data_IF_782637632920
#
_entry.id   IF_782637632920
#
_cell.length_a   1.000
_cell.length_b   1.000
_cell.length_c   1.000
_cell.angle_alpha   90.00
_cell.angle_beta   90.00
_cell.angle_gamma   90.00
#
_symmetry.space_group_name_H-M   'P 1'
#
loop_
_entity.id
_entity.type
_entity.pdbx_description
1 polymer ?
#
# COMPACT_ATOMS: atom_id res chain seq x y z
N UNK A 1 -107.58 -1.86 9.23
CA UNK A 1 -106.69 -1.04 8.14
C UNK A 1 -105.78 -0.43 8.37
N UNK A 2 -105.68 -0.42 9.92
CA UNK A 2 -104.15 0.37 10.31
C UNK A 2 -102.73 -0.67 11.24
N UNK A 3 -103.21 -1.85 11.38
CA UNK A 3 -102.12 -3.04 11.59
C UNK A 3 -101.61 -3.57 10.28
N UNK A 4 -102.17 -3.94 9.28
CA UNK A 4 -101.47 -4.13 7.96
C UNK A 4 -100.24 -3.33 7.31
N UNK A 5 -100.69 -2.12 7.54
CA UNK A 5 -99.58 -0.98 7.24
C UNK A 5 -98.28 -0.74 8.08
N UNK A 6 -98.72 -1.23 9.00
CA UNK A 6 -97.26 -1.30 10.14
C UNK A 6 -96.73 -2.42 9.58
N UNK A 7 -97.10 -3.45 9.41
CA UNK A 7 -96.13 -4.90 9.28
C UNK A 7 -95.71 -4.38 7.84
N UNK A 8 -96.32 -4.16 6.98
CA UNK A 8 -95.41 -3.54 5.56
C UNK A 8 -94.40 -2.77 5.67
N UNK A 9 -94.21 -1.17 6.80
CA UNK A 9 -93.24 -0.35 7.06
C UNK A 9 -92.26 -0.85 7.23
N UNK A 10 -92.39 -1.69 8.24
CA UNK A 10 -91.22 -2.60 9.08
C UNK A 10 -90.51 -3.58 8.67
N UNK A 11 -91.35 -4.19 7.24
CA UNK A 11 -90.82 -5.35 6.33
C UNK A 11 -89.78 -4.84 5.47
N UNK A 12 -89.97 -3.40 4.87
CA UNK A 12 -89.49 -2.75 3.82
C UNK A 12 -88.50 -2.01 4.46
N UNK A 13 -88.09 -1.87 6.30
CA UNK A 13 -87.14 -0.87 6.86
C UNK A 13 -85.90 -2.29 6.71
N UNK A 14 -86.40 -3.67 7.07
CA UNK A 14 -85.78 -4.78 7.56
C UNK A 14 -85.09 -4.90 6.17
N UNK A 15 -85.52 -5.07 4.97
CA UNK A 15 -85.06 -5.26 3.89
C UNK A 15 -83.93 -4.43 3.46
N UNK A 16 -84.10 -2.95 3.62
CA UNK A 16 -83.49 -1.67 2.97
C UNK A 16 -81.79 -1.36 4.26
N UNK A 17 -82.32 -2.15 5.63
CA UNK A 17 -80.72 -2.45 6.37
C UNK A 17 -80.25 -3.41 6.44
N UNK A 18 -80.76 -4.62 5.43
CA UNK A 18 -79.48 -5.91 5.16
C UNK A 18 -78.99 -5.24 3.17
N UNK A 19 -79.82 -4.51 2.66
CA UNK A 19 -79.22 -3.82 1.64
C UNK A 19 -78.08 -3.07 1.19
N UNK A 20 -78.57 -2.20 2.73
CA UNK A 20 -77.34 -1.36 2.94
C UNK A 20 -75.97 -1.98 3.65
N UNK A 21 -76.44 -2.85 4.44
CA UNK A 21 -75.25 -3.50 5.44
C UNK A 21 -74.50 -4.10 3.96
N UNK A 22 -74.86 -4.98 3.19
CA UNK A 22 -74.55 -6.01 2.33
C UNK A 22 -73.63 -5.32 0.98
N UNK A 23 -74.01 -3.71 1.09
CA UNK A 23 -73.68 -3.02 0.02
C UNK A 23 -72.18 -2.13 0.45
N UNK A 24 -72.44 -2.07 1.89
CA UNK A 24 -71.27 -1.36 2.60
C UNK A 24 -69.82 -2.25 2.99
N UNK A 25 -70.43 -3.49 3.26
CA UNK A 25 -69.54 -4.54 3.05
C UNK A 25 -68.67 -5.11 1.92
N UNK A 26 -69.40 -5.12 0.98
CA UNK A 26 -69.39 -5.44 -0.67
C UNK A 26 -67.83 -4.14 -0.74
N UNK A 27 -68.66 -3.00 -0.53
CA UNK A 27 -67.53 -1.70 -0.91
C UNK A 27 -65.79 -1.66 -0.28
N UNK A 28 -66.18 -2.37 1.40
CA UNK A 28 -65.32 -2.46 2.33
C UNK A 28 -64.29 -3.63 1.38
N UNK A 29 -64.77 -4.51 1.21
CA UNK A 29 -64.19 -5.60 0.52
C UNK A 29 -63.31 -5.36 -0.92
N UNK A 30 -64.44 -4.58 -1.52
CA UNK A 30 -63.73 -3.96 -2.71
C UNK A 30 -62.18 -2.93 -2.54
N UNK A 31 -62.81 -1.80 -1.66
CA UNK A 31 -61.50 -0.92 -1.05
C UNK A 31 -60.36 -1.63 -0.31
N UNK A 32 -60.29 -2.94 0.64
CA UNK A 32 -59.66 -3.53 0.85
C UNK A 32 -58.83 -4.49 -0.42
N UNK A 33 -59.66 -4.99 -1.27
CA UNK A 33 -58.73 -5.83 -2.26
C UNK A 33 -58.14 -4.69 -3.32
N UNK A 34 -58.77 -3.41 -3.66
CA UNK A 34 -58.24 -3.17 -4.36
C UNK A 34 -56.77 -1.99 -3.71
N UNK A 35 -56.89 -1.55 -2.43
CA UNK A 35 -55.43 -1.34 -1.80
C UNK A 35 -54.75 -2.50 -1.79
N UNK A 36 -55.34 -3.84 -1.66
CA UNK A 36 -53.63 -5.17 -1.64
C UNK A 36 -53.56 -5.21 -3.26
N UNK A 37 -54.53 -4.95 -4.25
CA UNK A 37 -54.30 -4.73 -5.84
C UNK A 37 -53.01 -3.94 -6.11
N UNK A 38 -53.04 -2.68 -5.10
CA UNK A 38 -52.67 -1.25 -5.74
C UNK A 38 -50.95 -1.77 -4.90
N UNK A 39 -50.85 -2.51 -3.94
CA UNK A 39 -49.14 -2.07 -3.31
C UNK A 39 -48.80 -3.14 -4.54
N UNK A 40 -47.08 -2.50 -4.73
CA UNK A 40 -46.12 -2.75 -5.77
C UNK A 40 -45.54 -4.37 -5.14
N UNK A 41 -45.66 -4.93 -6.16
CA UNK A 41 -44.89 -6.63 -5.73
C UNK A 41 -43.46 -6.18 -5.15
N UNK A 42 -43.14 -7.37 -4.51
CA UNK A 42 -41.44 -7.32 -4.03
C UNK A 42 -40.75 -7.10 -5.39
N UNK A 43 -40.89 -7.72 -6.50
CA UNK A 43 -40.07 -7.35 -7.56
C UNK A 43 -40.05 -6.13 -8.17
N UNK A 44 -41.31 -5.58 -7.88
CA UNK A 44 -41.56 -3.97 -8.95
C UNK A 44 -40.57 -2.82 -7.45
N UNK A 45 -41.08 -3.37 -6.03
CA UNK A 45 -40.26 -2.35 -5.42
C UNK A 45 -38.73 -2.77 -5.19
N UNK A 46 -38.15 -4.03 -5.21
CA UNK A 46 -36.66 -3.83 -5.89
C UNK A 46 -36.06 -3.53 -7.29
N UNK A 47 -37.07 -3.56 -8.31
CA UNK A 47 -36.63 -2.53 -9.62
C UNK A 47 -36.31 -1.54 -9.22
N UNK A 48 -37.67 -0.84 -8.45
CA UNK A 48 -37.15 0.47 -8.29
C UNK A 48 -36.09 0.74 -6.99
N UNK A 49 -35.77 -0.28 -6.35
CA UNK A 49 -34.70 0.01 -5.54
C UNK A 49 -33.27 0.48 -6.26
N UNK A 50 -33.00 -0.85 -7.15
CA UNK A 50 -32.07 -0.48 -8.04
C UNK A 50 -32.39 0.22 -9.29
N UNK A 51 -33.43 0.80 -9.50
CA UNK A 51 -33.25 2.21 -10.61
C UNK A 51 -32.98 3.56 -9.51
N UNK A 52 -32.84 3.24 -8.85
CA UNK A 52 -33.06 4.45 -7.71
C UNK A 52 -30.95 4.35 -7.85
N UNK A 53 -30.33 3.58 -6.98
CA UNK A 53 -29.24 3.59 -6.96
C UNK A 53 -28.51 3.18 -8.41
N UNK A 54 -29.05 3.12 -9.36
CA UNK A 54 -28.53 3.06 -10.47
C UNK A 54 -28.44 4.68 -11.31
N UNK A 55 -29.54 5.93 -10.84
CA UNK A 55 -29.67 7.21 -10.83
C UNK A 55 -28.73 7.72 -10.00
N UNK A 56 -28.38 7.38 -8.92
CA UNK A 56 -28.02 8.27 -7.95
C UNK A 56 -26.09 7.86 -8.61
N UNK A 57 -25.68 6.71 -8.55
CA UNK A 57 -24.48 6.42 -9.09
C UNK A 57 -24.01 6.62 -10.67
N UNK A 58 -25.03 7.56 -11.04
CA UNK A 58 -24.55 7.86 -12.50
C UNK A 58 -23.73 9.03 -12.68
N UNK A 59 -22.58 8.93 -12.90
CA UNK A 59 -21.71 10.05 -13.24
C UNK A 59 -21.96 10.30 -14.90
N UNK A 60 -22.25 11.58 -15.18
CA UNK A 60 -22.26 12.31 -16.15
C UNK A 60 -21.35 13.59 -16.58
N UNK A 61 -21.22 13.73 -18.02
CA UNK A 61 -20.62 14.70 -18.47
C UNK A 61 -20.08 16.03 -17.49
N UNK A 62 -21.19 16.37 -16.85
CA UNK A 62 -21.74 17.91 -15.82
C UNK A 62 -21.65 17.49 -14.50
N UNK A 63 -20.90 16.35 -14.00
CA UNK A 63 -21.54 15.85 -12.89
C UNK A 63 -20.09 16.85 -12.07
N UNK A 64 -20.30 17.55 -11.03
CA UNK A 64 -19.58 18.36 -10.03
C UNK A 64 -18.81 16.94 -9.60
N UNK A 65 -17.51 16.87 -9.60
CA UNK A 65 -16.86 15.85 -8.63
C UNK A 65 -15.82 16.50 -7.55
N UNK A 66 -16.15 16.74 -6.41
CA UNK A 66 -14.85 16.92 -5.91
C UNK A 66 -13.11 17.11 -5.84
N UNK A 67 -12.34 17.50 -6.14
CA UNK A 67 -11.34 17.27 -6.23
C UNK A 67 -10.03 16.24 -5.21
N UNK A 68 -9.18 15.60 -5.36
CA UNK A 68 -9.26 14.81 -4.82
C UNK A 68 -8.06 15.82 -3.36
N UNK A 69 -8.46 15.02 -2.14
CA UNK A 69 -7.76 16.00 -1.10
C UNK A 69 -7.03 15.12 -0.12
N UNK A 70 -5.53 15.73 -0.26
CA UNK A 70 -4.85 14.76 0.56
C UNK A 70 -4.60 15.29 2.23
N UNK A 71 -4.09 14.39 3.08
CA UNK A 71 -4.19 14.55 4.35
C UNK A 71 -2.86 15.01 4.35
N UNK A 72 -1.55 14.12 3.53
CA UNK A 72 -0.06 14.76 3.64
C UNK A 72 0.62 14.72 2.48
N UNK A 73 1.77 15.64 2.35
CA UNK A 73 2.16 15.41 1.28
C UNK A 73 3.75 15.31 1.67
N UNK A 74 5.00 14.65 0.72
CA UNK A 74 6.28 14.68 0.87
C UNK A 74 6.64 15.23 -0.20
N UNK A 75 7.65 16.25 -0.12
CA UNK A 75 8.02 16.91 -1.57
C UNK A 75 7.72 17.63 -2.88
N UNK A 76 5.84 18.36 -2.45
CA UNK A 76 4.85 18.60 -2.73
C UNK A 76 3.97 17.21 -3.76
N UNK A 77 4.48 16.14 -3.32
CA UNK A 77 3.62 14.75 -3.82
C UNK A 77 2.55 14.56 -2.63
N UNK A 78 1.45 14.88 -2.93
CA UNK A 78 0.14 14.22 -1.93
C UNK A 78 0.13 13.21 -1.85
N UNK A 79 -0.21 11.98 -0.77
CA UNK A 79 -0.87 11.01 -0.02
C UNK A 79 -1.30 10.85 1.06
N UNK A 80 -2.65 9.53 0.92
CA UNK A 80 -3.43 9.36 2.14
C UNK A 80 -4.81 10.16 1.33
N UNK A 81 -5.45 10.38 0.72
CA UNK A 81 -6.44 11.22 -0.37
C UNK A 81 -7.72 10.53 1.13
N UNK A 82 -8.55 11.86 1.24
CA UNK A 82 -9.67 11.87 2.01
C UNK A 82 -10.63 10.95 0.62
N UNK A 83 -11.78 10.31 1.02
CA UNK A 83 -12.67 9.12 1.08
C UNK A 83 -11.78 7.60 0.29
N UNK A 84 -11.10 7.40 0.28
CA UNK A 84 -10.16 6.34 0.10
C UNK A 84 -9.34 5.42 1.38
N UNK A 85 -8.76 4.32 0.74
CA UNK A 85 -8.34 3.50 1.70
C UNK A 85 -6.89 3.48 1.24
N UNK A 86 -5.77 3.22 2.93
CA UNK A 86 -4.50 3.24 2.22
C UNK A 86 -3.97 2.00 2.98
N UNK A 87 -3.04 1.75 2.81
CA UNK A 87 -2.12 0.98 3.54
C UNK A 87 -0.39 1.33 4.25
N UNK A 88 -0.22 0.56 5.32
CA UNK A 88 1.06 1.19 5.74
C UNK A 88 1.57 -0.17 5.76
N UNK A 89 2.47 -1.19 5.27
CA UNK A 89 3.08 -2.07 5.25
C UNK A 89 4.42 -2.22 5.97
N UNK A 90 5.16 -3.10 6.46
CA UNK A 90 6.65 -3.84 6.54
C UNK A 90 6.36 -4.77 7.67
N UNK A 91 7.83 -5.20 7.43
CA UNK A 91 8.16 -6.68 8.58
C UNK A 91 7.92 -6.54 9.95
N UNK A 92 7.55 -7.39 10.84
CA UNK A 92 7.74 -6.95 12.11
C UNK A 92 8.95 -6.16 13.13
N UNK A 93 8.44 -4.96 13.55
CA UNK A 93 9.95 -4.39 13.79
C UNK A 93 10.49 -3.43 13.19
N UNK A 94 9.82 -3.36 11.33
CA UNK A 94 10.23 -2.38 11.06
C UNK A 94 10.34 -1.04 10.76
N UNK A 95 9.59 -0.59 12.13
CA UNK A 95 9.09 1.29 12.00
C UNK A 95 8.09 1.19 11.78
N UNK A 96 7.21 0.50 11.54
CA UNK A 96 5.57 1.56 11.14
C UNK A 96 5.18 2.11 12.27
N UNK A 97 5.21 1.75 13.43
CA UNK A 97 4.22 2.73 14.48
C UNK A 97 5.02 3.94 14.80
N UNK A 98 6.44 3.92 14.10
CA UNK A 98 7.26 4.99 14.80
C UNK A 98 7.02 6.12 13.22
N UNK A 99 6.78 5.37 12.12
CA UNK A 99 6.41 6.05 10.58
C UNK A 99 4.99 6.64 11.34
N UNK A 100 3.71 5.91 11.50
CA UNK A 100 2.92 6.87 11.91
C UNK A 100 3.11 8.03 12.85
N UNK A 101 3.92 7.67 14.08
CA UNK A 101 4.12 9.11 15.44
C UNK A 101 4.69 10.02 14.51
N UNK A 102 5.14 9.91 13.44
CA UNK A 102 5.55 10.77 12.26
C UNK A 102 4.39 11.50 11.44
N UNK A 103 3.67 11.24 11.07
CA UNK A 103 2.24 11.53 10.61
C UNK A 103 1.20 11.98 11.23
N UNK A 104 1.26 11.50 12.69
CA UNK A 104 0.61 12.28 13.37
C UNK A 104 1.10 13.67 14.16
N UNK A 105 2.81 13.60 14.09
CA UNK A 105 3.23 14.99 14.39
C UNK A 105 2.98 15.91 13.34
N UNK A 106 3.52 15.83 11.96
CA UNK A 106 3.22 16.52 11.14
C UNK A 106 1.90 16.66 11.07
N UNK A 107 0.57 16.10 10.75
CA UNK A 107 -0.84 16.56 10.75
C UNK A 107 -1.45 17.57 12.05
N UNK A 108 -0.57 17.16 13.11
CA UNK A 108 -0.76 18.38 14.50
C UNK A 108 0.04 19.53 14.19
N UNK A 109 0.84 19.62 13.59
CA UNK A 109 1.86 20.42 13.57
C UNK A 109 1.92 21.30 12.58
N UNK A 110 1.75 21.09 11.19
CA UNK A 110 1.18 21.24 9.43
C UNK A 110 2.72 20.49 9.15
N UNK A 111 4.06 20.40 9.80
CA UNK A 111 5.16 19.55 9.37
C UNK A 111 5.98 18.97 10.23
N UNK A 112 6.48 17.70 9.53
CA UNK A 112 7.38 17.05 10.63
C UNK A 112 8.03 16.58 9.42
N UNK A 113 9.46 16.51 10.17
CA UNK A 113 10.51 16.20 9.04
C UNK A 113 10.44 16.81 7.35
N UNK A 114 10.42 15.90 6.55
CA UNK A 114 9.57 15.55 4.94
C UNK A 114 7.99 15.79 4.68
N UNK A 115 7.77 15.36 5.74
CA UNK A 115 6.00 15.08 6.15
C UNK A 115 5.54 16.59 6.47
N UNK A 116 4.34 17.04 5.20
CA UNK A 116 3.77 18.21 5.47
C UNK A 116 2.14 18.15 5.54
N UNK A 117 1.48 18.82 6.70
CA UNK A 117 0.15 18.24 6.26
C UNK A 117 -0.84 19.05 5.84
N UNK A 118 -1.74 18.60 4.40
CA UNK A 118 -2.28 19.89 3.54
C UNK A 118 -3.50 19.86 4.38
N UNK A 119 -3.92 19.39 5.54
CA UNK A 119 -5.20 19.83 6.32
C UNK A 119 -4.57 21.04 7.17
N UNK A 120 -5.81 21.30 7.90
CA UNK A 120 -5.69 22.39 8.67
C UNK A 120 -6.39 21.89 10.24
N UNK A 121 -5.88 21.33 11.03
CA UNK A 121 -6.54 21.57 12.40
C UNK A 121 -7.28 19.87 11.83
N UNK A 122 -6.84 19.08 11.78
CA UNK A 122 -7.12 17.26 11.17
C UNK A 122 -7.80 16.82 12.69
N UNK A 123 -8.75 15.96 12.77
CA UNK A 123 -9.86 15.37 13.64
C UNK A 123 -8.87 13.86 13.00
N UNK A 124 -8.21 13.64 13.97
CA UNK A 124 -7.40 11.78 14.04
C UNK A 124 -7.73 10.80 15.10
N UNK A 125 -8.22 9.89 14.54
CA UNK A 125 -8.76 8.38 15.07
C UNK A 125 -7.40 7.42 15.08
N UNK A 126 -7.45 6.90 16.03
CA UNK A 126 -5.84 6.30 16.10
C UNK A 126 -6.62 5.08 16.97
N UNK A 127 -6.73 3.49 16.55
CA UNK A 127 -7.60 2.35 16.50
C UNK A 127 -5.75 1.87 16.74
N UNK A 128 -5.84 0.72 17.84
CA UNK A 128 -4.74 0.28 18.00
C UNK A 128 -4.91 -1.21 19.05
N UNK A 129 -4.89 -1.97 17.93
CA UNK A 129 -5.43 -3.24 18.47
C UNK A 129 -4.59 -4.66 18.61
N UNK A 130 -2.93 -4.41 18.34
CA UNK A 130 -1.77 -4.97 18.94
C UNK A 130 -0.84 -4.99 19.94
N UNK A 131 -1.02 -3.52 20.61
CA UNK A 131 -0.45 -2.87 21.39
C UNK A 131 -0.93 -3.00 23.09
N UNK A 132 0.15 -3.51 23.76
CA UNK A 132 -0.52 -2.88 25.17
C UNK A 132 -0.69 -1.54 25.83
N UNK A 133 -1.76 -1.13 26.72
CA UNK A 133 -2.16 -0.12 26.55
C UNK A 133 -0.89 0.77 26.93
N UNK A 134 0.38 0.63 27.58
CA UNK A 134 1.38 1.81 28.21
C UNK A 134 1.98 1.43 26.38
N UNK A 135 2.09 0.55 25.57
CA UNK A 135 3.07 1.24 24.75
C UNK A 135 1.83 1.99 23.60
N UNK A 136 0.64 1.86 23.44
CA UNK A 136 -0.59 2.35 22.91
C UNK A 136 -0.11 4.02 23.32
N UNK A 137 0.06 4.02 24.81
CA UNK A 137 -0.06 5.34 25.46
C UNK A 137 1.48 6.43 25.20
N UNK A 138 2.43 5.41 24.90
CA UNK A 138 3.84 6.07 24.47
C UNK A 138 3.41 6.88 23.01
N UNK A 139 2.45 6.11 21.74
CA UNK A 139 2.41 7.11 20.70
C UNK A 139 1.95 8.25 21.15
N UNK A 140 1.36 8.66 21.69
CA UNK A 140 1.19 10.45 22.43
C UNK A 140 1.60 10.79 22.91
N UNK A 141 3.26 9.92 23.54
CA UNK A 141 4.25 10.87 24.82
C UNK A 141 5.54 11.37 23.94
N UNK A 142 5.78 10.03 22.70
CA UNK A 142 6.53 10.75 21.40
C UNK A 142 5.85 11.75 20.65
N UNK A 143 4.71 12.10 20.13
CA UNK A 143 4.27 13.12 19.34
C UNK A 143 4.22 14.10 20.38
N UNK A 144 4.10 14.09 21.77
CA UNK A 144 4.41 15.12 22.63
C UNK A 144 5.75 14.95 22.38
N UNK A 145 6.68 14.71 22.55
CA UNK A 145 8.16 14.78 22.56
C UNK A 145 8.57 15.44 21.06
N UNK A 146 7.81 15.08 19.75
CA UNK A 146 8.14 15.50 18.52
C UNK A 146 7.80 16.85 18.66
N UNK A 147 6.46 17.25 18.90
CA UNK A 147 6.07 18.00 18.74
C UNK A 147 6.11 19.48 19.77
N UNK A 148 6.26 19.18 20.90
CA UNK A 148 6.32 20.07 21.60
C UNK A 148 4.77 20.88 22.55
N UNK A 149 3.75 19.73 22.06
CA UNK A 149 2.35 20.40 22.11
C UNK A 149 2.15 20.14 23.45
N UNK A 150 1.59 20.47 24.34
CA UNK A 150 0.25 20.41 25.67
C UNK A 150 -0.05 18.81 25.41
N UNK A 151 -0.74 18.10 26.53
CA UNK A 151 -1.64 16.61 25.98
C UNK A 151 -2.86 17.33 25.91
N UNK A 152 -3.31 18.98 26.21
CA UNK A 152 -4.88 19.26 26.09
C UNK A 152 -4.60 19.28 24.72
N UNK A 153 -3.57 19.77 24.18
CA UNK A 153 -3.91 20.49 22.63
C UNK A 153 -3.91 19.21 21.95
N UNK A 154 -2.91 18.08 22.08
CA UNK A 154 -2.79 16.85 21.61
C UNK A 154 -4.44 15.92 21.08
N UNK A 155 -5.11 15.83 22.88
CA UNK A 155 -6.16 15.45 23.34
C UNK A 155 -7.53 16.01 22.17
N UNK A 156 -7.34 17.54 22.01
CA UNK A 156 -8.14 18.09 21.15
C UNK A 156 -8.20 17.25 19.89
N UNK A 157 -7.23 16.98 19.11
CA UNK A 157 -7.32 16.55 17.57
C UNK A 157 -7.28 15.01 17.49
N UNK A 158 -6.69 14.05 18.35
CA UNK A 158 -6.22 13.01 18.43
C UNK A 158 -6.80 12.20 19.56
N UNK A 159 -8.17 11.16 18.99
CA UNK A 159 -8.80 10.37 19.69
C UNK A 159 -7.78 8.63 19.88
N UNK A 160 -7.24 8.43 20.65
CA UNK A 160 -6.28 6.96 20.46
C UNK A 160 -7.10 5.94 21.39
N UNK A 161 -7.34 4.94 21.14
CA UNK A 161 -7.77 3.63 21.60
C UNK A 161 -7.16 2.57 21.52
N UNK A 162 -7.27 1.91 22.79
CA UNK A 162 -6.00 0.85 22.97
C UNK A 162 -7.45 -0.49 22.90
N UNK A 163 -7.28 -1.20 22.13
CA UNK A 163 -8.30 -2.52 21.03
C UNK A 163 -8.21 -3.74 21.39
N UNK A 164 -6.66 -4.19 22.09
CA UNK A 164 -6.27 -5.14 21.64
C UNK A 164 -6.87 -6.44 23.05
N UNK A 165 -7.85 -6.31 23.73
CA UNK A 165 -8.80 -7.02 24.57
C UNK A 165 -10.19 -6.79 23.81
N UNK A 166 -10.83 -6.22 23.45
CA UNK A 166 -12.03 -6.02 22.26
C UNK A 166 -11.80 -6.89 21.77
N UNK A 167 -13.38 -7.65 21.98
CA UNK A 167 -13.91 -8.83 20.49
C UNK A 167 -13.81 -8.32 19.13
N UNK A 168 -13.07 -9.24 18.18
CA UNK A 168 -13.42 -9.24 16.76
C UNK A 168 -14.18 -8.27 15.91
N UNK A 169 -15.60 -9.00 16.88
CA UNK A 169 -17.46 -8.77 16.06
C UNK A 169 -17.40 -7.03 16.89
N UNK A 170 -17.04 -6.77 17.73
CA UNK A 170 -17.24 -5.02 18.04
C UNK A 170 -16.42 -4.09 17.31
N UNK A 171 -15.07 -4.70 16.69
CA UNK A 171 -13.78 -3.84 16.28
C UNK A 171 -14.76 -2.69 14.96
N UNK A 172 -15.20 -3.29 14.00
CA UNK A 172 -15.92 -2.42 13.42
C UNK A 172 -17.19 -1.85 13.42
N UNK A 173 -17.77 -2.42 14.43
CA UNK A 173 -19.17 -1.35 15.42
C UNK A 173 -18.88 0.20 16.11
N UNK A 174 -17.54 -0.81 16.46
CA UNK A 174 -16.62 0.81 17.25
C UNK A 174 -15.97 1.68 15.99
N UNK A 175 -15.78 1.38 15.28
CA UNK A 175 -15.05 1.82 14.10
C UNK A 175 -15.80 3.27 13.63
N UNK A 176 -17.54 2.65 13.17
CA UNK A 176 -18.35 3.15 12.65
C UNK A 176 -18.78 4.52 13.89
N UNK A 177 -19.23 3.70 14.98
CA UNK A 177 -19.78 4.64 16.23
C UNK A 177 -17.92 5.39 16.34
N UNK A 178 -16.66 5.73 16.69
CA UNK A 178 -15.61 6.80 15.96
C UNK A 178 -16.14 7.55 14.98
N UNK A 179 -16.05 7.12 13.89
CA UNK A 179 -16.29 7.97 12.84
C UNK A 179 -18.00 9.11 12.65
N UNK A 180 -18.72 8.29 13.52
CA UNK A 180 -20.15 9.26 13.65
C UNK A 180 -19.80 10.15 15.17
N UNK A 181 -18.77 9.91 15.75
CA UNK A 181 -18.64 10.53 17.31
C UNK A 181 -17.79 11.70 16.70
N UNK A 182 -16.59 11.12 16.13
CA UNK A 182 -15.38 12.34 15.88
C UNK A 182 -15.57 12.85 14.98
N UNK A 183 -16.08 12.00 13.48
CA UNK A 183 -15.82 12.92 12.06
C UNK A 183 -14.30 13.14 11.72
N UNK A 184 -13.86 12.01 12.05
CA UNK A 184 -12.30 12.46 12.06
C UNK A 184 -11.70 12.60 10.36
N UNK A 185 -10.62 13.72 9.94
CA UNK A 185 -10.13 13.65 8.69
C UNK A 185 -9.40 12.36 8.27
N UNK A 186 -8.62 11.87 9.28
CA UNK A 186 -7.82 10.90 9.53
C UNK A 186 -8.03 10.21 9.84
N UNK A 187 -7.98 8.13 9.93
CA UNK A 187 -7.98 7.18 10.49
C UNK A 187 -6.87 6.51 10.73
N UNK A 188 -6.09 5.81 11.81
CA UNK A 188 -5.07 4.94 11.67
C UNK A 188 -6.18 3.91 12.31
N UNK A 189 -5.76 2.69 11.79
CA UNK A 189 -5.91 1.06 12.25
C UNK A 189 -4.67 0.29 12.41
N UNK A 190 -3.83 0.77 13.07
CA UNK A 190 -2.71 -0.14 13.48
C UNK A 190 -3.19 -1.61 14.35
N UNK A 191 -2.96 -2.76 12.92
CA UNK A 191 -3.70 -4.15 13.53
C UNK A 191 -5.10 -4.62 12.69
N UNK A 192 -5.20 -4.35 11.01
CA UNK A 192 -6.33 -4.63 10.54
C UNK A 192 -6.65 -6.10 10.34
N UNK A 193 -5.75 -6.99 10.58
CA UNK A 193 -6.38 -8.04 10.95
C UNK A 193 -6.78 -8.51 11.82
N UNK A 194 -6.92 -7.93 13.09
CA UNK A 194 -7.84 -8.27 14.23
C UNK A 194 -9.20 -8.05 13.65
N UNK A 195 -9.46 -7.49 12.19
CA UNK A 195 -11.14 -6.97 11.97
C UNK A 195 -11.80 -8.71 11.36
N UNK A 196 -10.59 -9.18 10.66
CA UNK A 196 -11.27 -10.73 10.26
C UNK A 196 -10.43 -11.75 11.08
N UNK A 197 -11.88 -12.86 11.17
CA UNK A 197 -11.18 -14.30 11.82
C UNK A 197 -10.36 -14.76 11.15
N UNK A 198 -9.69 -14.56 10.12
CA UNK A 198 -9.07 -15.34 9.20
C UNK A 198 -8.37 -14.23 8.12
N UNK A 199 -7.10 -14.02 8.04
CA UNK A 199 -6.77 -13.40 7.47
C UNK A 199 -6.70 -13.95 5.68
N UNK A 200 -6.84 -15.34 5.97
CA UNK A 200 -6.71 -15.69 4.63
C UNK A 200 -8.46 -16.06 4.26
N UNK A 201 -9.10 -15.65 4.44
CA UNK A 201 -10.69 -16.04 4.26
C UNK A 201 -10.77 -14.39 3.28
N UNK A 202 -11.16 -15.28 1.78
CA UNK A 202 -11.46 -14.42 0.30
C UNK A 202 -12.46 -13.72 0.95
N UNK A 203 -13.84 -14.19 1.31
CA UNK A 203 -14.81 -13.36 1.58
C UNK A 203 -14.80 -12.63 2.50
N UNK A 204 -14.11 -12.84 3.67
CA UNK A 204 -14.42 -11.94 4.86
C UNK A 204 -13.49 -10.75 4.51
N UNK A 205 -11.90 -11.29 3.90
CA UNK A 205 -10.89 -10.29 3.26
C UNK A 205 -11.80 -8.88 2.18
N UNK A 206 -12.74 -9.60 1.28
CA UNK A 206 -13.33 -8.69 1.01
C UNK A 206 -14.27 -7.48 1.52
N UNK A 207 -15.03 -8.44 2.36
CA UNK A 207 -15.95 -7.87 2.67
C UNK A 207 -15.79 -6.29 3.57
N UNK A 208 -14.33 -7.18 4.77
CA UNK A 208 -14.14 -6.06 5.28
C UNK A 208 -13.28 -4.44 4.33
N UNK A 209 -12.87 -4.94 3.55
CA UNK A 209 -12.37 -3.82 2.48
C UNK A 209 -13.11 -3.06 2.04
N UNK A 210 -14.07 -3.32 1.40
CA UNK A 210 -15.59 -2.56 0.85
C UNK A 210 -16.04 -2.06 1.63
N UNK A 211 -16.09 -2.10 3.16
CA UNK A 211 -17.19 -2.07 3.83
C UNK A 211 -16.32 -0.51 4.71
N UNK A 212 -14.41 -0.39 4.68
CA UNK A 212 -13.76 0.23 4.94
C UNK A 212 -13.84 1.47 3.45
N UNK A 213 -14.00 0.49 2.27
CA UNK A 213 -14.28 2.00 1.18
C UNK A 213 -15.21 2.89 1.12
N UNK A 214 -16.62 1.71 2.02
CA UNK A 214 -17.98 2.92 1.89
C UNK A 214 -17.91 4.00 2.96
N UNK A 215 -17.24 3.25 3.93
CA UNK A 215 -17.08 3.87 5.19
C UNK A 215 -16.25 5.43 5.02
N UNK A 216 -15.37 5.51 4.54
CA UNK A 216 -14.22 6.43 3.92
C UNK A 216 -14.72 7.58 3.01
N UNK A 217 -15.63 7.16 2.12
CA UNK A 217 -16.27 7.84 1.58
C UNK A 217 -17.29 8.40 2.31
N UNK A 218 -18.35 7.72 3.05
CA UNK A 218 -19.82 8.34 4.06
C UNK A 218 -18.95 9.40 4.45
N UNK A 219 -17.83 9.16 5.21
CA UNK A 219 -17.67 10.04 6.34
C UNK A 219 -16.08 11.29 5.79
N UNK A 220 -15.88 10.85 4.57
CA UNK A 220 -15.05 11.83 3.97
C UNK A 220 -13.50 12.02 4.59
N UNK A 221 -13.07 10.78 5.00
CA UNK A 221 -11.85 10.59 5.82
C UNK A 221 -10.88 9.48 4.78
N UNK A 222 -9.51 9.73 5.35
CA UNK A 222 -8.56 8.67 4.72
C UNK A 222 -8.30 7.54 5.77
N UNK A 223 -9.16 6.44 5.93
CA UNK A 223 -8.24 5.31 6.28
C UNK A 223 -7.01 4.62 5.93
N UNK A 224 -6.00 4.50 7.09
CA UNK A 224 -4.98 4.00 6.89
C UNK A 224 -4.85 2.75 7.77
N UNK A 225 -4.76 2.16 7.45
CA UNK A 225 -4.34 0.24 7.66
C UNK A 225 -3.29 -0.17 7.55
N UNK A 226 -2.48 -0.43 8.64
CA UNK A 226 -1.60 -1.49 8.87
C UNK A 226 -1.56 -2.53 9.10
N UNK A 227 -0.81 -3.67 7.95
CA UNK A 227 -0.40 -4.80 7.93
C UNK A 227 1.37 -5.30 7.84
N UNK A 228 1.60 -6.63 8.31
CA UNK A 228 2.57 -7.04 8.62
C UNK A 228 2.81 -7.47 6.67
N UNK A 229 4.31 -7.38 6.41
CA UNK A 229 4.49 -8.40 5.20
C UNK A 229 4.47 -9.64 5.51
N UNK A 230 4.79 -10.40 4.41
CA UNK A 230 5.12 -11.98 4.85
C UNK A 230 6.91 -12.40 5.00
N UNK A 231 6.96 -13.32 5.94
CA UNK A 231 7.75 -14.03 6.50
C UNK A 231 9.52 -14.02 5.71
N UNK A 232 9.37 -14.30 4.23
CA UNK A 232 10.69 -14.46 3.50
C UNK A 232 10.96 -12.48 3.19
N UNK A 233 12.37 -13.36 3.30
CA UNK A 233 12.85 -12.04 3.24
C UNK A 233 13.04 -11.17 2.01
N UNK A 234 12.55 -11.94 0.76
CA UNK A 234 12.39 -11.83 -0.89
C UNK A 234 11.03 -11.20 -1.04
N UNK A 235 10.04 -11.58 0.04
CA UNK A 235 8.35 -11.20 -0.56
C UNK A 235 8.10 -10.32 0.40
N UNK A 236 7.74 -8.96 -0.39
CA UNK A 236 7.80 -7.79 0.03
C UNK A 236 6.02 -7.72 -0.02
N UNK A 237 5.42 -8.41 -0.32
CA UNK A 237 3.84 -8.98 -0.17
C UNK A 237 3.28 -8.67 1.24
N UNK A 238 1.88 -7.76 0.88
CA UNK A 238 1.47 -7.69 2.42
C UNK A 238 0.49 -9.12 2.80
N UNK A 239 0.25 -9.87 4.14
CA UNK A 239 0.04 -11.01 4.54
C UNK A 239 -1.28 -11.61 3.85
N UNK A 240 -1.37 -12.74 3.57
CA UNK A 240 -2.52 -13.31 3.09
C UNK A 240 -3.85 -12.88 2.07
N UNK A 241 -4.82 -13.28 1.90
CA UNK A 241 -5.91 -12.74 0.87
C UNK A 241 -6.22 -11.14 1.41
N UNK A 242 -6.48 -11.10 2.60
CA UNK A 242 -6.59 -9.40 3.68
C UNK A 242 -5.10 -8.82 2.66
N UNK A 243 -4.09 -9.47 2.74
CA UNK A 243 -2.93 -8.18 2.31
C UNK A 243 -3.15 -7.90 0.63
N UNK A 244 -3.40 -9.17 -0.06
CA UNK A 244 -3.87 -8.86 -1.55
C UNK A 244 -4.61 -8.16 -1.79
N UNK A 245 -5.59 -8.23 -1.07
CA UNK A 245 -7.01 -7.20 -1.19
C UNK A 245 -7.08 -5.89 -1.03
N UNK A 246 -5.94 -5.84 -0.03
CA UNK A 246 -5.59 -4.35 0.36
C UNK A 246 -5.09 -3.42 -0.54
N UNK A 247 -3.88 -4.22 -1.13
CA UNK A 247 -2.92 -3.75 -2.23
C UNK A 247 -4.16 -3.42 -2.91
N UNK A 248 -4.45 -4.40 -3.80
CA UNK A 248 -5.11 -4.24 -4.96
C UNK A 248 -6.47 -2.66 -4.84
N UNK A 249 -6.64 -2.68 -3.40
CA UNK A 249 -7.92 -1.56 -3.12
C UNK A 249 -7.30 0.26 -2.59
N UNK A 250 -6.61 -0.35 -2.51
CA UNK A 250 -5.59 1.13 -1.08
C UNK A 250 -5.09 2.42 -2.63
N UNK A 251 -5.21 3.16 -2.14
CA UNK A 251 -4.86 3.73 -2.95
C UNK A 251 -3.49 4.65 -2.84
N UNK A 252 -2.91 4.38 -2.32
CA UNK A 252 -1.54 4.24 -1.47
C UNK A 252 -1.29 2.90 -0.45
N UNK A 253 -0.26 2.90 -1.03
CA UNK A 253 0.91 2.03 -0.16
C UNK A 253 2.24 1.96 0.15
N UNK A 254 2.25 2.56 1.61
CA UNK A 254 3.53 2.92 1.74
C UNK A 254 4.58 1.66 2.32
N UNK A 255 5.89 1.51 2.63
CA UNK A 255 6.48 0.53 3.06
C UNK A 255 7.44 0.82 3.95
N UNK A 256 7.26 0.49 5.03
CA UNK A 256 8.44 0.93 5.83
C UNK A 256 9.53 -0.27 6.03
N UNK A 257 10.60 0.02 5.74
CA UNK A 257 12.03 -1.05 5.75
C UNK A 257 13.38 -0.68 6.75
N UNK A 258 13.40 -1.30 7.23
CA UNK A 258 14.34 -1.14 8.40
C UNK A 258 15.76 -2.08 8.39
N UNK A 259 16.84 -1.80 7.64
CA UNK A 259 17.83 -2.72 7.75
C UNK A 259 18.36 -3.21 9.08
N UNK A 260 18.51 -4.62 9.20
CA UNK A 260 19.18 -5.28 10.20
C UNK A 260 20.18 -4.61 10.44
N UNK A 261 20.62 -4.35 12.03
CA UNK A 261 21.24 -3.72 12.71
C UNK A 261 21.75 -2.14 12.10
N UNK A 262 20.62 -1.79 11.86
CA UNK A 262 20.74 -0.03 11.46
C UNK A 262 19.23 0.72 12.26
N UNK A 263 19.58 1.69 12.51
CA UNK A 263 18.57 2.74 13.53
C UNK A 263 18.46 3.57 12.05
N UNK A 264 18.17 3.66 11.23
CA UNK A 264 17.51 3.95 10.17
C UNK A 264 16.36 3.17 9.53
N UNK A 265 14.92 4.11 9.57
CA UNK A 265 13.70 3.39 9.14
C UNK A 265 13.65 4.29 7.42
N UNK A 266 13.71 3.75 6.52
CA UNK A 266 12.75 3.78 5.11
C UNK A 266 11.58 3.76 5.26
N UNK A 267 11.04 5.04 4.58
CA UNK A 267 9.41 5.25 3.82
C UNK A 267 9.77 5.32 2.35
N UNK A 268 9.12 4.29 1.85
CA UNK A 268 8.76 4.85 -0.05
C UNK A 268 7.58 3.89 -0.05
N UNK A 269 7.11 4.36 -1.67
CA UNK A 269 5.74 4.38 -1.50
C UNK A 269 5.98 3.22 -2.71
N UNK A 270 5.16 1.90 -2.65
CA UNK A 270 5.62 0.81 -3.43
C UNK A 270 4.06 0.68 -4.31
N UNK A 271 3.05 0.99 -3.91
CA UNK A 271 1.91 0.83 -4.98
C UNK A 271 1.01 2.57 -4.78
N UNK A 272 0.84 3.09 -5.93
CA UNK A 272 -0.40 4.34 -5.93
C UNK A 272 -0.63 4.14 -7.38
N UNK A 273 -1.84 4.46 -6.86
CA UNK A 273 -3.28 4.86 -8.12
C UNK A 273 -2.86 6.57 -8.53
N UNK A 274 -1.80 7.27 -7.51
CA UNK A 274 -1.28 8.64 -8.02
C UNK A 274 -0.09 9.04 -8.46
N UNK A 275 0.39 10.15 -8.00
CA UNK A 275 2.01 10.27 -8.18
C UNK A 275 2.36 9.92 -6.94
N UNK A 276 3.28 8.79 -6.97
CA UNK A 276 4.36 8.63 -6.00
C UNK A 276 5.54 9.55 -5.16
N UNK A 277 5.15 9.75 -3.67
CA UNK A 277 5.90 10.32 -2.75
C UNK A 277 7.21 9.80 -2.96
N UNK A 278 8.15 10.69 -2.94
CA UNK A 278 9.51 10.51 -3.06
C UNK A 278 9.87 9.79 -1.35
N UNK A 279 10.60 9.11 -1.44
CA UNK A 279 10.84 7.89 -0.56
C UNK A 279 11.66 8.93 0.90
N UNK A 280 11.50 9.07 2.04
CA UNK A 280 12.34 9.36 2.64
C UNK A 280 12.63 8.52 3.78
N UNK A 281 13.57 8.96 4.77
CA UNK A 281 14.23 8.32 6.00
C UNK A 281 14.40 8.74 7.38
N UNK A 282 13.81 8.65 8.49
CA UNK A 282 14.04 8.36 10.28
C UNK A 282 15.12 7.86 10.97
N UNK A 283 15.02 8.38 11.87
CA UNK A 283 15.60 7.13 12.24
C UNK A 283 15.58 7.84 13.90
N UNK A 284 16.38 6.78 14.92
CA UNK A 284 16.55 7.06 16.51
C UNK A 284 18.32 7.96 16.42
N UNK A 285 17.91 8.79 17.08
CA UNK A 285 19.41 9.57 17.66
C UNK A 285 19.35 8.72 18.67
N UNK A 286 21.14 8.99 19.03
CA UNK A 286 21.67 8.34 20.22
C UNK A 286 20.82 8.69 21.60
N UNK A 287 20.13 9.70 22.16
CA UNK A 287 19.38 10.69 22.65
C UNK A 287 17.88 9.73 22.95
N UNK A 288 17.33 8.72 21.81
CA UNK A 288 16.32 8.19 21.72
C UNK A 288 15.49 9.19 20.72
N UNK A 289 15.52 10.33 20.57
CA UNK A 289 14.40 10.92 19.94
C UNK A 289 14.65 10.54 18.29
N UNK A 290 13.40 11.08 17.39
CA UNK A 290 13.22 10.24 15.91
C UNK A 290 13.47 11.31 15.29
N UNK A 291 14.43 11.87 14.33
CA UNK A 291 15.02 12.64 13.69
C UNK A 291 15.13 12.32 12.25
N UNK A 292 14.73 13.08 11.10
CA UNK A 292 15.02 13.17 10.04
C UNK A 292 16.71 12.25 9.70
N UNK A 293 16.36 11.69 8.69
CA UNK A 293 17.84 10.55 7.64
C UNK A 293 17.63 10.51 6.59
N UNK A 294 17.43 11.71 5.82
CA UNK A 294 17.05 11.35 4.52
C UNK A 294 18.20 11.41 3.74
N UNK A 295 18.65 12.73 4.07
CA UNK A 295 20.10 13.08 3.25
C UNK A 295 21.26 12.10 3.57
N UNK A 296 21.42 11.94 4.74
CA UNK A 296 22.44 10.88 5.43
C UNK A 296 22.16 9.56 4.53
N UNK A 297 20.97 8.66 4.64
CA UNK A 297 20.50 7.86 3.82
C UNK A 297 21.39 7.98 2.13
N UNK A 298 20.98 8.90 1.81
CA UNK A 298 21.23 9.43 0.53
C UNK A 298 22.74 9.37 0.27
N UNK A 299 23.32 9.59 1.03
CA UNK A 299 24.54 9.56 1.33
C UNK A 299 25.34 8.36 1.42
N UNK A 300 24.73 7.44 2.17
CA UNK A 300 25.31 6.32 2.43
C UNK A 300 25.18 5.26 1.52
N UNK A 301 23.82 5.41 0.48
CA UNK A 301 23.73 4.57 -0.52
C UNK A 301 24.77 4.87 -1.98
N UNK A 302 24.93 6.22 -1.98
CA UNK A 302 25.62 6.80 -2.99
C UNK A 302 27.05 6.47 -2.96
N UNK A 303 27.69 5.89 -1.65
CA UNK A 303 29.06 5.49 -1.56
C UNK A 303 28.50 4.36 -1.51
N UNK A 304 28.11 3.64 -1.19
CA UNK A 304 27.83 1.82 -0.83
C UNK A 304 27.52 1.44 -2.84
N UNK A 305 26.69 1.95 -3.28
CA UNK A 305 26.90 2.49 -5.36
C UNK A 305 28.36 2.42 -5.69
N UNK A 306 28.85 3.38 -5.41
CA UNK A 306 30.28 3.76 -5.83
C UNK A 306 32.05 2.67 -5.31
N UNK A 307 31.44 2.18 -4.63
CA UNK A 307 32.23 1.00 -3.45
C UNK A 307 31.88 -0.19 -4.39
N UNK A 308 30.67 -0.47 -4.49
CA UNK A 308 30.70 -1.84 -5.22
C UNK A 308 31.20 -1.56 -6.79
N UNK A 309 30.30 -0.27 -7.29
CA UNK A 309 31.28 -0.03 -8.60
C UNK A 309 32.77 -0.29 -8.96
N UNK A 310 33.56 0.20 -7.71
CA UNK A 310 34.79 0.30 -7.29
C UNK A 310 35.36 -1.64 -7.78
N UNK A 311 34.21 -2.00 -6.81
CA UNK A 311 35.26 -3.45 -6.60
C UNK A 311 34.52 -4.08 -7.48
N UNK A 312 33.62 -4.27 -8.72
CA UNK A 312 33.21 -4.48 -9.96
C UNK A 312 34.24 -4.35 -10.74
N UNK A 313 34.40 -3.14 -10.80
CA UNK A 313 35.99 -2.65 -12.10
C UNK A 313 36.99 -3.34 -11.27
N UNK A 314 38.13 -3.60 -10.34
CA UNK A 314 38.53 -4.62 -9.80
C UNK A 314 38.69 -5.38 -9.93
N UNK A 315 37.72 -6.22 -9.83
CA UNK A 315 37.58 -7.65 -10.53
C UNK A 315 37.60 -7.81 -11.82
N UNK A 316 37.26 -6.98 -12.60
CA UNK A 316 37.19 -7.26 -14.13
C UNK A 316 38.40 -7.16 -14.78
N UNK A 317 38.85 -5.85 -13.94
CA UNK A 317 40.78 -5.86 -14.33
C UNK A 317 41.28 -6.61 -13.96
N UNK A 318 41.09 -7.61 -12.93
CA UNK A 318 41.88 -8.73 -12.36
C UNK A 318 41.57 -9.80 -13.29
N UNK A 319 40.40 -10.07 -13.59
CA UNK A 319 40.17 -11.47 -14.52
C UNK A 319 40.68 -11.03 -15.90
N UNK A 320 41.21 -9.79 -16.67
CA UNK A 320 41.75 -9.71 -17.68
C UNK A 320 43.25 -9.92 -17.63
N UNK A 321 43.72 -9.49 -16.46
CA UNK A 321 45.13 -9.55 -16.63
C UNK A 321 45.77 -11.12 -15.95
N UNK A 322 44.52 -12.11 -15.55
CA UNK A 322 44.71 -13.86 -14.78
C UNK A 322 44.59 -13.96 -16.78
N UNK A 323 43.85 -13.36 -17.50
CA UNK A 323 43.68 -14.00 -19.20
C UNK A 323 44.59 -13.72 -19.90
N UNK A 324 45.35 -12.78 -19.64
CA UNK A 324 46.04 -12.60 -20.31
C UNK A 324 47.55 -13.17 -20.23
N UNK A 325 47.18 -13.05 -18.62
CA UNK A 325 48.84 -13.90 -17.88
C UNK A 325 48.94 -15.73 -18.28
N UNK A 326 47.59 -15.97 -18.47
CA UNK A 326 47.71 -17.54 -19.13
C UNK A 326 47.38 -17.27 -20.57
N UNK A 327 47.72 -16.33 -21.63
CA UNK A 327 47.93 -16.05 -23.18
C UNK A 327 49.40 -16.25 -22.99
N UNK A 328 50.12 -15.40 -22.46
CA UNK A 328 51.56 -15.29 -22.05
C UNK A 328 52.39 -16.51 -21.69
N UNK A 329 51.62 -17.54 -20.64
CA UNK A 329 52.09 -18.68 -20.15
C UNK A 329 52.29 -19.47 -21.86
N UNK A 330 51.16 -19.72 -22.19
CA UNK A 330 50.76 -20.46 -23.48
C UNK A 330 51.73 -19.87 -24.39
N UNK A 331 52.00 -18.94 -25.25
CA UNK A 331 52.95 -18.33 -25.77
C UNK A 331 54.61 -19.01 -25.47
N UNK A 332 54.50 -18.78 -24.11
CA UNK A 332 55.92 -19.37 -23.94
C UNK A 332 56.42 -20.62 -23.85
N UNK A 333 55.26 -21.73 -23.55
CA UNK A 333 54.84 -23.08 -23.87
C UNK A 333 55.06 -23.41 -24.74
N UNK A 334 54.59 -22.86 -26.06
CA UNK A 334 54.77 -22.99 -27.52
C UNK A 334 55.88 -22.63 -28.03
N UNK A 335 57.04 -22.14 -27.50
CA UNK A 335 58.10 -22.09 -27.80
C UNK A 335 58.51 -20.06 -28.33
N UNK A 336 57.04 -19.51 -27.85
CA UNK A 336 57.53 -18.42 -27.87
C UNK A 336 56.84 -17.60 -29.28
N UNK A 337 56.22 -18.26 -30.07
CA UNK A 337 55.38 -17.31 -31.40
C UNK A 337 54.60 -18.80 -31.38
N UNK A 338 53.43 -18.20 -31.95
CA UNK A 338 51.93 -19.08 -32.22
C UNK A 338 51.39 -18.43 -33.21
N UNK A 339 50.74 -19.12 -34.28
CA UNK A 339 49.97 -18.43 -35.41
C UNK A 339 48.58 -17.80 -34.36
N UNK A 340 48.21 -17.30 -35.08
CA UNK A 340 46.95 -16.00 -34.37
C UNK A 340 46.07 -17.34 -34.60
N UNK A 341 45.56 -18.39 -35.66
CA UNK A 341 44.71 -19.37 -35.97
C UNK A 341 45.01 -20.27 -34.76
N UNK A 342 46.33 -21.14 -34.58
CA UNK A 342 46.26 -21.64 -33.43
C UNK A 342 46.16 -20.93 -31.80
N UNK A 343 46.78 -19.79 -31.28
CA UNK A 343 46.27 -19.52 -30.09
C UNK A 343 44.84 -19.23 -29.92
N UNK A 344 43.96 -18.62 -31.08
CA UNK A 344 43.10 -18.69 -30.83
C UNK A 344 42.00 -19.91 -30.82
N UNK A 345 42.24 -21.07 -30.74
CA UNK A 345 41.66 -22.61 -30.90
C UNK A 345 42.23 -22.68 -29.57
N UNK A 346 43.42 -22.84 -28.91
CA UNK A 346 43.93 -23.19 -27.90
C UNK A 346 43.21 -22.30 -26.67
N UNK A 347 43.02 -21.22 -26.70
CA UNK A 347 42.16 -19.81 -25.94
C UNK A 347 40.85 -20.77 -25.82
N UNK A 348 40.20 -20.80 -26.78
CA UNK A 348 38.87 -21.45 -26.93
C UNK A 348 38.32 -22.31 -26.12
N UNK A 349 39.87 -23.43 -25.58
CA UNK A 349 39.42 -24.49 -24.88
C UNK A 349 39.54 -24.20 -23.63
N UNK A 350 41.02 -23.26 -23.56
CA UNK A 350 41.56 -23.00 -21.60
C UNK A 350 40.68 -22.31 -21.42
N UNK A 351 39.70 -20.90 -22.09
CA UNK A 351 38.91 -20.28 -21.32
C UNK A 351 37.33 -20.97 -21.48
N UNK A 352 37.11 -21.61 -21.71
CA UNK A 352 36.04 -21.93 -22.48
C UNK A 352 35.10 -21.14 -22.74
N UNK A 353 35.23 -20.18 -24.08
CA UNK A 353 34.51 -19.51 -24.73
C UNK A 353 34.13 -19.71 -26.25
N UNK A 354 33.60 -18.70 -26.76
CA UNK A 354 33.48 -18.93 -27.85
C UNK A 354 34.52 -18.13 -28.64
N UNK A 355 34.57 -18.59 -29.50
CA UNK A 355 35.97 -18.23 -30.98
C UNK A 355 35.80 -16.66 -31.27
N UNK A 356 34.46 -16.16 -31.30
CA UNK A 356 34.40 -14.69 -31.54
C UNK A 356 34.72 -13.85 -29.88
N UNK A 357 34.54 -14.12 -29.22
CA UNK A 357 34.85 -13.83 -27.68
C UNK A 357 36.30 -13.60 -27.59
N UNK A 358 37.47 -15.10 -27.66
CA UNK A 358 38.61 -14.89 -27.73
C UNK A 358 39.13 -13.81 -28.52
N UNK A 359 38.89 -13.94 -29.86
CA UNK A 359 39.15 -13.15 -30.85
C UNK A 359 39.19 -11.64 -30.38
N UNK A 360 38.46 -11.47 -29.58
CA UNK A 360 38.36 -9.93 -29.16
C UNK A 360 39.36 -10.21 -27.90
N UNK A 361 39.63 -10.90 -27.57
CA UNK A 361 40.55 -10.84 -26.14
C UNK A 361 41.62 -10.53 -26.74
N UNK A 362 42.32 -11.66 -28.07
CA UNK A 362 43.55 -11.41 -28.84
C UNK A 362 43.53 -10.16 -29.66
N UNK A 363 42.83 -9.40 -29.87
CA UNK A 363 42.56 -7.59 -30.79
C UNK A 363 42.78 -6.75 -29.33
N UNK A 364 42.11 -7.50 -28.19
CA UNK A 364 42.48 -6.22 -26.92
C UNK A 364 44.05 -5.75 -26.61
N UNK A 365 44.91 -7.35 -26.30
CA UNK A 365 46.00 -7.52 -25.97
C UNK A 365 46.80 -7.01 -27.00
N UNK A 366 46.87 -7.31 -28.57
CA UNK A 366 47.05 -6.01 -29.65
C UNK A 366 47.55 -4.75 -29.24
N UNK A 367 46.28 -4.20 -29.74
CA UNK A 367 45.79 -2.93 -29.02
C UNK A 367 46.37 -2.35 -28.09
N UNK A 368 46.21 -3.15 -26.82
CA UNK A 368 47.62 -2.63 -25.65
C UNK A 368 48.84 -3.31 -25.57
N UNK A 369 49.15 -3.35 -26.90
CA UNK A 369 50.59 -3.76 -26.81
C UNK A 369 51.74 -5.03 -26.43
N UNK A 370 50.65 -5.95 -25.62
CA UNK A 370 50.90 -6.62 -24.78
C UNK A 370 51.32 -7.53 -25.32
N UNK A 371 50.92 -7.69 -26.52
CA UNK A 371 51.64 -9.04 -27.89
C UNK A 371 51.54 -8.12 -28.79
N UNK A 372 52.39 -8.69 -29.73
CA UNK A 372 52.16 -8.42 -31.36
C UNK A 372 52.12 -9.52 -32.24
N UNK A 373 51.85 -8.88 -33.29
CA UNK A 373 51.76 -9.69 -34.58
C UNK A 373 53.58 -10.04 -35.54
N UNK A 374 54.40 -10.74 -36.07
CA UNK A 374 55.68 -10.52 -36.90
C UNK A 374 55.59 -10.02 -38.09
N UNK A 375 56.34 -10.30 -38.92
CA UNK A 375 56.51 -9.84 -40.26
C UNK A 375 55.73 -11.44 -41.29
N UNK A 376 55.85 -13.08 -40.37
CA UNK A 376 55.20 -14.08 -40.40
C UNK A 376 53.84 -14.13 -40.00
N UNK A 377 53.02 -13.26 -39.45
CA UNK A 377 52.10 -13.70 -39.00
C UNK A 377 52.16 -14.25 -37.79
N UNK A 378 52.80 -14.54 -37.01
CA UNK A 378 53.21 -15.46 -35.31
C UNK A 378 52.84 -13.92 -34.30
N UNK A 379 52.01 -14.18 -33.51
CA UNK A 379 51.79 -13.50 -32.09
C UNK A 379 52.98 -13.85 -31.27
N UNK A 380 53.62 -13.29 -30.76
CA UNK A 380 54.72 -13.55 -29.43
C UNK A 380 54.16 -12.17 -28.37
N UNK A 381 54.74 -12.42 -27.27
CA UNK A 381 54.85 -11.68 -26.13
C UNK A 381 55.39 -10.45 -26.27
N UNK A 382 55.19 -9.20 -26.27
CA UNK A 382 56.18 -7.84 -26.34
C UNK A 382 57.07 -7.97 -24.71
N UNK A 383 58.27 -7.65 -25.20
CA UNK A 383 59.33 -7.59 -24.10
C UNK A 383 59.38 -7.20 -22.93
N UNK A 384 58.30 -6.24 -22.33
CA UNK A 384 58.01 -5.96 -21.72
C UNK A 384 56.71 -6.75 -20.50
N UNK A 385 56.20 -7.53 -21.24
CA UNK A 385 55.34 -8.94 -20.62
C UNK A 385 55.92 -10.44 -21.09
N UNK A 386 57.12 -10.02 -21.39
CA UNK A 386 58.15 -11.58 -21.33
C UNK A 386 58.45 -11.72 -20.07
N UNK A 387 57.90 -12.86 -19.52
CA UNK A 387 58.32 -13.66 -18.25
C UNK A 387 59.67 -13.84 -17.99
N UNK A 388 60.64 -13.60 -17.67
CA UNK A 388 61.99 -14.62 -17.24
C UNK A 388 62.31 -15.65 -17.58
N UNK A 389 62.85 -16.50 -18.21
CA UNK A 389 63.14 -17.52 -18.70
C UNK A 389 63.40 -18.62 -17.01
#
# INVERSE_FOLDING_TARGET
MTEDIKKETENVQQTNGQTGLVNNQAQMVNDIVGEAVNQPTAEEKERERLRKILGDTRIRTDTVVPDLEYALEVDGTGFFARRDIHAVKAKAKAGKTTTLKVFIAALLQGEMFRVKSLLEKPRIVFFDTEQNRKDTKSILDDVAAMTGLSPEAIDSQVVLHSLRRVDREDLLPLLCQALMDEKPDVVFVDGIVEFVSSFNDESESKQIIKDLLGLSEEYNCAIICVLHTNKADEDHNMRGHLGTMLAQKAATVLECKKERGSSVITVSCSESRHEEPTEWSIMFAEDGRIVDATEQRKLQLEQRKAEQQQKRQEALEKEKQERLQKCLTILRDKGGAVSRKQLTEILVKVFVRKRPTVASYISEWLKEEAIFEDSNGLIQASQEFALPF
#
